data_IF_377326031352
#
_entry.id   IF_377326031352
#
_cell.length_a   1.000
_cell.length_b   1.000
_cell.length_c   1.000
_cell.angle_alpha   90.00
_cell.angle_beta   90.00
_cell.angle_gamma   90.00
#
_symmetry.space_group_name_H-M   'P 1'
#
loop_
_entity.id
_entity.type
_entity.pdbx_description
1 polymer ?
#
# COMPACT_ATOMS: atom_id res chain seq x y z
N UNK A 1 -5.31 -2.65 -13.09
CA UNK A 1 -5.40 -1.16 -13.47
C UNK A 1 -6.45 0.05 -12.62
N UNK A 2 -7.76 0.02 -12.75
CA UNK A 2 -8.53 0.63 -12.30
C UNK A 2 -8.49 0.95 -10.70
N UNK A 3 -8.28 0.01 -10.37
CA UNK A 3 -7.92 -0.18 -8.52
C UNK A 3 -6.85 0.73 -7.99
N UNK A 4 -5.64 0.70 -8.52
CA UNK A 4 -4.20 1.29 -8.57
C UNK A 4 -4.88 3.22 -9.06
N UNK A 5 -5.78 3.06 -10.27
CA UNK A 5 -5.94 4.87 -10.22
C UNK A 5 -6.80 5.26 -8.85
N UNK A 6 -7.55 4.61 -8.84
CA UNK A 6 -8.51 5.05 -7.80
C UNK A 6 -8.14 5.35 -6.55
N UNK A 7 -6.83 4.73 -6.20
CA UNK A 7 -6.03 4.85 -4.77
C UNK A 7 -5.00 6.29 -4.99
N UNK A 8 -4.75 6.27 -6.18
CA UNK A 8 -3.89 7.50 -6.90
C UNK A 8 -4.96 8.68 -6.44
N UNK A 9 -6.31 8.65 -6.78
CA UNK A 9 -7.37 9.62 -7.03
C UNK A 9 -7.60 10.63 -5.54
N UNK A 10 -7.72 9.31 -4.67
CA UNK A 10 -8.02 9.38 -3.25
C UNK A 10 -6.94 9.21 -2.36
N UNK A 11 -5.54 9.52 -2.62
CA UNK A 11 -4.51 9.82 -2.37
C UNK A 11 -4.40 8.63 -0.86
N UNK A 12 -4.69 7.60 -1.24
CA UNK A 12 -4.69 6.25 0.07
C UNK A 12 -4.19 5.43 -0.16
N UNK A 13 -3.37 4.90 0.60
CA UNK A 13 -2.44 3.46 0.63
C UNK A 13 -3.73 2.41 -0.11
N UNK A 14 -2.92 1.83 -0.84
CA UNK A 14 -3.48 0.19 -1.12
C UNK A 14 -3.33 -0.72 0.06
N UNK A 15 -4.02 -1.74 0.35
CA UNK A 15 -3.69 -3.10 0.66
C UNK A 15 -4.37 -3.74 -0.11
N UNK A 16 -3.12 -4.95 -0.24
CA UNK A 16 -3.55 -5.96 -1.29
C UNK A 16 -2.40 -7.23 -0.93
N UNK A 17 -3.22 -7.78 -1.19
CA UNK A 17 -1.81 -9.76 -1.10
C UNK A 17 -1.25 -9.89 -2.61
N UNK A 18 -2.03 -8.90 -3.75
CA UNK A 18 -1.46 -9.32 -5.02
C UNK A 18 -0.24 -8.89 -5.73
N UNK A 19 1.03 -9.77 -6.08
CA UNK A 19 1.84 -9.44 -5.96
C UNK A 19 2.23 -8.45 -7.53
N UNK A 20 1.49 -8.52 -8.59
CA UNK A 20 1.34 -7.73 -9.48
C UNK A 20 1.32 -5.88 -9.31
N UNK A 21 1.01 -5.48 -8.01
CA UNK A 21 0.68 -4.87 -7.36
C UNK A 21 2.36 -3.92 -7.15
N UNK A 22 3.29 -4.85 -6.53
CA UNK A 22 4.70 -4.70 -6.13
C UNK A 22 5.45 -4.47 -7.00
N UNK A 23 5.22 -5.57 -8.46
CA UNK A 23 6.01 -4.90 -9.43
C UNK A 23 5.33 -3.57 -10.29
N UNK A 24 4.10 -3.18 -10.07
CA UNK A 24 3.83 -2.45 -10.62
C UNK A 24 4.53 -0.71 -9.86
N UNK A 25 4.66 -0.48 -8.51
CA UNK A 25 4.88 -0.05 -7.45
C UNK A 25 6.76 0.54 -7.91
N UNK A 26 7.38 -0.76 -8.33
CA UNK A 26 8.70 -0.98 -8.80
C UNK A 26 9.13 -0.37 -9.75
N UNK A 27 7.95 -0.62 -11.15
CA UNK A 27 7.40 0.19 -12.06
C UNK A 27 7.61 1.32 -11.93
N UNK A 28 7.22 2.02 -11.00
CA UNK A 28 6.57 3.50 -10.71
C UNK A 28 7.42 4.38 -10.14
N UNK A 29 8.43 3.51 -9.43
CA UNK A 29 9.62 4.22 -8.55
C UNK A 29 10.89 4.26 -9.91
N UNK A 30 10.86 3.53 -10.79
CA UNK A 30 12.06 3.41 -11.75
C UNK A 30 11.90 4.43 -12.64
N UNK A 31 10.56 4.94 -12.74
CA UNK A 31 10.04 5.88 -13.73
C UNK A 31 9.82 7.30 -13.05
N UNK A 32 10.14 7.02 -11.52
CA UNK A 32 10.09 8.62 -10.73
C UNK A 32 8.35 9.10 -11.06
N UNK A 33 7.54 7.83 -10.92
CA UNK A 33 6.10 8.26 -10.84
C UNK A 33 5.73 7.91 -9.42
N UNK A 34 5.09 9.24 -8.56
CA UNK A 34 4.60 9.11 -7.10
C UNK A 34 3.33 8.01 -7.54
N UNK A 35 2.97 7.30 -6.26
CA UNK A 35 1.74 6.46 -5.88
C UNK A 35 1.60 6.61 -3.60
N UNK A 36 0.41 6.46 -3.93
CA UNK A 36 -0.27 6.90 -2.70
C UNK A 36 0.25 5.74 -1.55
N UNK A 37 1.43 4.48 -1.90
CA UNK A 37 1.79 3.38 -1.02
C UNK A 37 1.04 2.11 -1.08
N UNK A 38 1.79 1.08 -0.80
CA UNK A 38 1.30 0.07 -0.75
C UNK A 38 1.45 -0.64 0.65
N UNK A 39 0.25 -1.69 1.13
CA UNK A 39 0.59 -2.10 2.25
C UNK A 39 0.25 -3.64 1.73
N UNK A 40 0.96 -4.30 1.80
CA UNK A 40 1.27 -5.46 0.80
C UNK A 40 1.28 -6.67 2.31
N UNK A 41 -0.03 -7.60 1.89
CA UNK A 41 0.04 -8.73 3.18
C UNK A 41 0.70 -10.19 2.70
N UNK A 42 1.62 -10.61 3.77
CA UNK A 42 1.68 -11.99 3.67
C UNK A 42 1.09 -13.21 3.14
N UNK A 43 1.01 -14.19 2.56
CA UNK A 43 0.31 -15.28 2.11
C UNK A 43 0.38 -15.94 4.42
N UNK A 44 -0.85 -16.29 4.22
CA UNK A 44 -1.23 -16.66 5.87
C UNK A 44 -1.24 -16.00 7.14
N UNK A 45 -0.92 -14.80 6.69
CA UNK A 45 -1.17 -13.81 7.98
C UNK A 45 -2.89 -14.11 8.01
N UNK A 46 -3.33 -14.07 9.53
CA UNK A 46 -4.63 -13.66 10.17
C UNK A 46 -5.23 -12.22 9.76
N UNK A 47 -6.22 -12.15 9.82
CA UNK A 47 -7.23 -10.83 9.56
C UNK A 47 -7.13 -10.15 10.74
N UNK A 48 -7.23 -10.61 11.70
CA UNK A 48 -7.25 -9.96 13.29
C UNK A 48 -5.87 -9.38 13.06
N UNK A 49 -4.63 -10.15 13.07
CA UNK A 49 -3.31 -9.74 13.14
C UNK A 49 -3.37 -8.22 11.68
N UNK A 50 -4.05 -8.24 11.10
CA UNK A 50 -3.85 -7.19 9.25
C UNK A 50 -4.36 -6.26 10.10
N UNK A 51 -5.40 -6.24 11.20
CA UNK A 51 -6.65 -4.87 11.42
C UNK A 51 -5.69 -4.23 12.52
N UNK A 52 -5.20 -5.03 13.42
CA UNK A 52 -4.57 -4.41 14.77
C UNK A 52 -3.68 -3.63 13.66
N UNK A 53 -2.65 -3.96 13.08
CA UNK A 53 -1.85 -3.33 12.41
C UNK A 53 -2.25 -2.15 11.70
N UNK A 54 -3.06 -2.34 10.62
CA UNK A 54 -4.07 -1.48 10.31
C UNK A 54 -4.42 -0.08 11.00
N UNK A 55 -4.72 -0.51 12.21
CA UNK A 55 -5.20 0.47 13.21
C UNK A 55 -3.75 1.20 13.97
N UNK A 56 -2.95 0.38 13.96
CA UNK A 56 -2.04 1.07 14.32
C UNK A 56 -1.62 2.92 13.23
N UNK A 57 -1.39 2.04 12.25
CA UNK A 57 -0.80 2.63 11.30
C UNK A 57 -1.73 4.11 10.83
N UNK A 58 -3.10 3.85 11.05
CA UNK A 58 -4.15 4.73 11.08
C UNK A 58 -4.47 5.34 12.15
N UNK A 59 -3.81 5.48 13.12
CA UNK A 59 -3.76 6.54 14.59
C UNK A 59 -2.39 7.30 14.45
N UNK A 60 -1.22 6.36 14.04
CA UNK A 60 -0.04 7.23 14.14
C UNK A 60 0.38 7.96 12.76
N UNK A 61 0.33 7.50 11.60
CA UNK A 61 0.53 7.60 10.65
C UNK A 61 -0.34 8.91 9.76
N UNK A 62 0.61 9.82 8.93
CA UNK A 62 -0.15 10.13 7.97
C UNK A 62 0.13 9.95 6.67
N UNK A 63 -0.78 10.21 5.60
CA UNK A 63 -0.83 9.75 4.38
C UNK A 63 0.67 10.19 3.75
N UNK A 64 0.90 11.10 3.93
CA UNK A 64 2.45 11.41 3.15
C UNK A 64 3.37 10.28 3.61
N UNK A 65 3.07 9.57 5.01
CA UNK A 65 4.06 8.66 5.51
C UNK A 65 4.68 7.30 4.44
N UNK A 66 3.77 7.22 3.79
CA UNK A 66 3.42 6.21 2.84
C UNK A 66 3.18 6.61 1.16
N UNK A 67 3.69 7.54 1.09
CA UNK A 67 4.26 7.88 -0.44
C UNK A 67 5.43 7.00 -0.92
N UNK A 68 5.00 6.33 -1.93
CA UNK A 68 6.28 5.88 -2.45
C UNK A 68 6.80 4.38 -1.26
N UNK A 69 5.96 4.25 -0.89
CA UNK A 69 6.41 3.71 0.07
C UNK A 69 5.78 1.93 -0.20
N UNK A 70 6.63 1.08 0.28
CA UNK A 70 5.82 -0.38 0.19
C UNK A 70 6.17 -1.08 1.80
N UNK A 71 5.36 -1.14 2.69
CA UNK A 71 4.77 -1.66 3.43
C UNK A 71 4.41 -3.31 3.89
N UNK A 72 5.17 -3.90 4.33
CA UNK A 72 4.96 -5.63 4.34
C UNK A 72 4.52 -5.34 5.61
N UNK A 73 2.97 -5.97 5.60
CA UNK A 73 2.15 -6.99 6.96
C UNK A 73 2.18 -8.52 6.69
#
# INVERSE_FOLDING_TARGET
MQVLSRTIDLNRPLVTADQDFLEIAHQRLILNQSFPGIIFLRPHISIGYVIENLLIYAELGKLSDFVNQVVFL
#
